data_IF_535871609174
#
_entry.id   IF_535871609174
#
_cell.length_a   1.000
_cell.length_b   1.000
_cell.length_c   1.000
_cell.angle_alpha   90.00
_cell.angle_beta   90.00
_cell.angle_gamma   90.00
#
_symmetry.space_group_name_H-M   'P 1'
#
loop_
_entity.id
_entity.type
_entity.pdbx_description
1 polymer ?
#
# COMPACT_ATOMS: atom_id res chain seq x y z
N UNK A 1 14.36 15.26 -3.44
CA UNK A 1 12.47 14.80 -3.93
C UNK A 1 12.02 14.03 -2.74
N UNK A 2 12.14 14.34 -1.50
CA UNK A 2 11.18 13.77 -0.31
C UNK A 2 11.02 14.57 0.68
N UNK A 3 12.01 15.64 0.83
CA UNK A 3 11.70 16.42 2.03
C UNK A 3 9.92 17.31 1.90
N UNK A 4 9.49 17.33 0.33
CA UNK A 4 8.03 18.24 0.04
C UNK A 4 7.07 17.43 0.18
N UNK A 5 6.81 16.62 0.76
CA UNK A 5 6.16 15.61 1.22
C UNK A 5 5.75 16.06 2.37
N UNK A 6 6.72 16.08 3.26
CA UNK A 6 7.04 16.11 4.73
C UNK A 6 6.38 17.34 5.43
N UNK A 7 6.69 19.07 4.66
CA UNK A 7 6.43 19.96 4.68
C UNK A 7 5.17 20.08 4.39
N UNK A 8 4.21 19.75 3.12
CA UNK A 8 3.03 19.56 3.02
C UNK A 8 2.08 19.47 3.95
N UNK A 9 2.71 18.66 4.73
CA UNK A 9 1.49 17.51 5.43
C UNK A 9 1.52 18.88 6.88
N UNK A 10 2.42 19.54 7.40
CA UNK A 10 2.45 20.59 8.08
C UNK A 10 1.68 21.65 8.08
N UNK A 11 1.62 21.79 6.63
CA UNK A 11 0.59 23.01 6.55
C UNK A 11 -1.38 22.65 5.97
N UNK A 12 -1.60 21.32 6.69
CA UNK A 12 -2.74 21.00 6.40
C UNK A 12 -3.69 21.84 7.56
N UNK A 13 -4.94 22.41 7.49
CA UNK A 13 -5.63 22.85 8.35
C UNK A 13 -5.97 22.04 9.26
N UNK A 14 -6.68 22.17 10.75
CA UNK A 14 -7.07 20.95 11.42
C UNK A 14 -7.94 20.37 11.13
N UNK A 15 -9.45 20.82 9.90
CA UNK A 15 -9.75 20.18 9.55
C UNK A 15 -9.74 19.01 8.38
N UNK A 16 -9.03 19.27 7.73
CA UNK A 16 -8.02 18.15 7.11
C UNK A 16 -7.34 16.86 7.30
N UNK A 17 -7.00 17.26 9.05
CA UNK A 17 -6.37 16.10 9.92
C UNK A 17 -7.08 15.22 10.26
N UNK A 18 -8.81 16.05 10.65
CA UNK A 18 -10.12 14.96 10.98
C UNK A 18 -10.35 13.93 9.46
N UNK A 19 -9.88 14.49 8.93
CA UNK A 19 -10.64 14.13 7.33
C UNK A 19 -9.54 12.75 7.54
N UNK A 20 -8.24 12.73 7.45
CA UNK A 20 -6.94 12.27 7.45
C UNK A 20 -7.20 11.19 8.49
N UNK A 21 -7.72 11.65 10.05
CA UNK A 21 -7.55 10.46 10.80
C UNK A 21 -9.26 9.48 10.69
N UNK A 22 -9.84 10.12 9.72
CA UNK A 22 -11.39 9.50 9.46
C UNK A 22 -10.89 7.89 8.18
N UNK A 23 -9.81 8.40 7.36
CA UNK A 23 -8.83 7.66 6.35
C UNK A 23 -8.58 6.34 7.85
N UNK A 24 -9.34 5.21 7.91
CA UNK A 24 -8.35 4.21 8.49
C UNK A 24 -7.79 3.64 7.67
N UNK A 25 -5.98 3.99 8.14
CA UNK A 25 -4.83 3.82 7.70
C UNK A 25 -3.87 2.87 8.62
N UNK A 26 -4.09 1.55 7.86
CA UNK A 26 -3.23 0.15 8.40
C UNK A 26 -1.81 0.11 7.29
N UNK A 27 -1.20 -0.07 8.38
CA UNK A 27 0.11 -0.50 8.17
C UNK A 27 0.64 -1.67 8.70
N UNK A 28 1.20 -2.75 8.03
CA UNK A 28 1.49 -3.71 8.17
C UNK A 28 3.33 -3.82 7.69
N UNK A 29 3.93 -4.75 8.30
CA UNK A 29 5.31 -5.01 7.75
C UNK A 29 5.25 -6.46 7.93
N UNK A 30 6.00 -6.65 7.18
CA UNK A 30 6.52 -8.34 7.35
C UNK A 30 7.79 -8.40 6.46
N UNK A 31 8.64 -9.46 6.95
CA UNK A 31 9.55 -10.05 6.82
C UNK A 31 9.89 -11.23 5.91
N UNK A 32 10.55 -11.42 4.55
CA UNK A 32 10.40 -12.30 3.81
C UNK A 32 12.19 -12.77 3.85
N UNK A 33 12.22 -14.31 3.97
CA UNK A 33 13.84 -14.51 3.87
C UNK A 33 13.69 -15.37 2.59
N UNK A 34 14.50 -15.01 1.65
CA UNK A 34 14.83 -15.99 0.36
C UNK A 34 16.38 -16.55 0.40
N UNK A 35 15.99 -17.51 -0.19
CA UNK A 35 17.27 -18.85 -0.44
C UNK A 35 18.17 -18.13 -1.56
N UNK A 36 19.00 -18.27 -1.38
CA UNK A 36 20.26 -17.86 -2.51
C UNK A 36 19.96 -18.61 -3.75
N UNK A 37 19.68 -19.94 -3.49
CA UNK A 37 19.51 -21.33 -4.58
C UNK A 37 17.98 -21.15 -4.98
N UNK A 38 16.85 -19.89 -4.67
CA UNK A 38 16.13 -19.83 -5.15
C UNK A 38 16.15 -19.46 -7.10
N UNK A 39 15.15 -20.41 -7.65
CA UNK A 39 15.36 -20.25 -9.17
C UNK A 39 14.53 -19.03 -9.62
N UNK A 40 13.88 -18.59 -8.94
CA UNK A 40 13.69 -17.07 -9.66
C UNK A 40 14.88 -16.01 -9.65
N UNK A 41 15.49 -15.93 -8.30
CA UNK A 41 17.19 -15.31 -8.74
C UNK A 41 18.20 -16.25 -9.59
N UNK A 42 17.99 -16.94 -9.87
CA UNK A 42 19.42 -17.44 -10.76
C UNK A 42 18.75 -17.07 -12.64
N UNK A 43 17.16 -17.40 -12.90
CA UNK A 43 16.74 -17.10 -13.75
C UNK A 43 16.08 -15.60 -13.94
N UNK A 44 16.63 -14.89 -13.20
CA UNK A 44 16.46 -13.60 -13.50
C UNK A 44 14.92 -13.16 -13.13
N UNK A 45 14.01 -14.36 -12.76
CA UNK A 45 12.67 -14.18 -13.07
C UNK A 45 12.06 -13.27 -11.97
N UNK A 46 10.85 -11.98 -11.98
CA UNK A 46 10.28 -11.92 -10.66
C UNK A 46 9.29 -12.06 -9.95
N UNK A 47 8.90 -12.77 -8.91
CA UNK A 47 7.84 -13.46 -8.49
C UNK A 47 6.60 -12.47 -8.48
N UNK A 48 5.66 -12.62 -8.92
CA UNK A 48 4.22 -12.06 -8.78
C UNK A 48 3.66 -11.91 -7.54
N UNK A 49 3.56 -10.61 -7.35
CA UNK A 49 3.25 -10.25 -5.39
C UNK A 49 1.42 -10.19 -5.77
N UNK A 50 0.73 -10.52 -5.28
CA UNK A 50 -0.65 -10.90 -5.54
C UNK A 50 -1.25 -10.24 -3.91
N UNK A 51 -2.34 -9.56 -3.82
CA UNK A 51 -2.46 -8.88 -2.35
C UNK A 51 -4.10 -8.78 -2.91
N UNK A 52 -5.22 -9.03 -1.95
CA UNK A 52 -6.71 -8.41 -2.17
C UNK A 52 -6.76 -7.44 -0.85
N UNK A 53 -7.67 -6.58 -0.85
CA UNK A 53 -8.21 -5.68 0.01
C UNK A 53 -9.72 -5.02 -0.43
N UNK A 54 -10.21 -5.30 0.46
CA UNK A 54 -11.29 -4.34 0.75
C UNK A 54 -11.32 -3.03 1.21
N UNK A 55 -10.64 -2.57 1.03
CA UNK A 55 -10.21 -0.98 1.31
C UNK A 55 -10.03 -0.55 -0.34
N UNK A 56 -9.99 1.03 0.12
CA UNK A 56 -10.05 2.07 -1.35
C UNK A 56 -8.74 2.22 -1.77
N UNK A 57 -7.81 2.25 -1.51
CA UNK A 57 -6.41 2.15 -1.86
C UNK A 57 -5.29 1.36 -0.94
N UNK A 58 -4.37 0.77 -1.21
CA UNK A 58 -3.53 -0.07 -1.24
C UNK A 58 -1.84 0.28 -1.67
N UNK A 59 -0.60 0.25 -1.04
CA UNK A 59 0.57 1.24 -1.36
C UNK A 59 1.66 -0.64 -1.37
N UNK A 60 2.57 -1.09 -1.85
CA UNK A 60 2.73 -2.22 -1.69
C UNK A 60 4.64 -1.64 -1.95
N UNK A 61 4.94 -2.23 -0.58
CA UNK A 61 6.58 -1.69 -0.68
C UNK A 61 7.92 -2.73 -0.57
N UNK A 62 8.77 -2.70 -0.94
CA UNK A 62 9.80 -3.94 -0.99
C UNK A 62 11.08 -3.32 -0.79
N UNK A 63 11.78 -3.50 0.08
CA UNK A 63 12.79 -3.36 0.58
C UNK A 63 12.94 -1.95 0.70
N UNK A 64 11.74 -1.31 0.78
CA UNK A 64 11.60 0.19 1.38
C UNK A 64 11.41 1.37 0.13
N UNK A 65 11.18 0.53 -1.35
CA UNK A 65 11.12 0.40 -2.18
C UNK A 65 9.25 0.56 -2.98
N UNK A 66 8.76 1.43 -2.84
CA UNK A 66 7.35 1.59 -3.34
C UNK A 66 7.53 0.40 -4.91
N UNK A 67 6.47 -0.75 -4.55
CA UNK A 67 6.63 -1.96 -5.93
C UNK A 67 5.03 -1.53 -6.76
N UNK A 68 4.63 -1.09 -6.46
CA UNK A 68 3.38 -0.77 -6.77
C UNK A 68 2.05 -0.28 -5.55
N UNK A 69 0.99 0.40 -6.18
CA UNK A 69 -0.03 0.81 -6.13
C UNK A 69 -1.31 0.93 -6.88
N UNK A 70 -2.29 0.55 -6.00
CA UNK A 70 -3.93 0.46 -6.40
C UNK A 70 -4.64 0.54 -5.78
N UNK A 71 -6.12 1.64 -6.15
CA UNK A 71 -7.46 2.21 -5.59
C UNK A 71 -8.27 0.93 -6.42
N UNK A 72 -8.94 0.84 -5.23
CA UNK A 72 -10.56 0.71 -5.43
C UNK A 72 -11.65 1.36 -5.89
N UNK A 73 -12.40 1.20 -6.73
CA UNK A 73 -13.73 2.22 -7.29
C UNK A 73 -14.99 2.10 -6.05
N UNK A 74 -15.87 2.71 -5.68
CA UNK A 74 -16.57 2.40 -4.95
C UNK A 74 -18.24 1.15 -5.40
N UNK A 75 -17.66 0.67 -6.56
CA UNK A 75 -18.67 -0.18 -7.35
C UNK A 75 -17.56 -1.63 -6.98
N UNK A 76 -16.63 -2.04 -7.07
CA UNK A 76 -16.31 -3.02 -6.82
C UNK A 76 -15.41 -3.37 -5.49
N UNK A 77 -15.81 -4.11 -4.71
CA UNK A 77 -14.91 -4.69 -3.68
C UNK A 77 -15.25 -6.18 -3.63
N UNK A 78 -13.82 -6.99 -3.51
CA UNK A 78 -12.41 -6.40 -3.18
C UNK A 78 -11.74 -5.98 -4.24
N UNK A 79 -10.73 -5.15 -4.57
CA UNK A 79 -9.57 -5.32 -5.66
C UNK A 79 -8.51 -6.15 -5.21
N UNK A 80 -8.00 -6.99 -6.03
CA UNK A 80 -6.46 -7.56 -6.26
C UNK A 80 -5.94 -7.03 -7.23
N UNK A 81 -4.53 -6.19 -6.11
CA UNK A 81 -3.41 -6.33 -6.91
C UNK A 81 -2.40 -7.48 -7.18
N UNK A 82 -1.83 -7.25 -8.30
CA UNK A 82 -1.24 -8.38 -9.11
C UNK A 82 0.03 -7.16 -9.41
N UNK A 83 1.10 -7.25 -9.20
CA UNK A 83 2.60 -6.76 -9.23
C UNK A 83 4.06 -7.79 -9.36
N UNK A 84 4.63 -7.88 -10.78
CA UNK A 84 6.42 -8.19 -10.28
C UNK A 84 6.73 -7.42 -9.08
N UNK A 85 7.19 -8.16 -7.95
CA UNK A 85 8.57 -7.42 -7.11
C UNK A 85 10.01 -8.00 -7.25
N UNK A 86 10.41 -7.16 -7.18
CA UNK A 86 12.61 -7.61 -6.79
C UNK A 86 12.31 -7.67 -5.62
N UNK A 87 13.01 -9.08 -5.39
CA UNK A 87 13.12 -9.81 -4.19
C UNK A 87 14.65 -10.22 -4.11
N UNK A 88 15.56 -9.74 -3.63
CA UNK A 88 16.85 -10.27 -3.46
C UNK A 88 17.34 -11.48 -2.37
N UNK A 89 18.38 -12.36 -2.51
CA UNK A 89 18.83 -13.09 -1.94
C UNK A 89 18.50 -12.58 -0.16
N UNK A 90 18.63 -13.60 0.68
CA UNK A 90 18.63 -13.09 2.19
C UNK A 90 17.23 -12.51 2.69
N UNK A 91 17.34 -11.82 3.35
CA UNK A 91 16.19 -10.77 4.00
C UNK A 91 15.59 -9.77 3.20
N UNK A 92 14.37 -9.31 3.15
CA UNK A 92 13.76 -8.85 2.14
C UNK A 92 12.47 -8.43 3.37
N UNK A 93 12.48 -7.15 3.49
CA UNK A 93 11.48 -6.21 3.95
C UNK A 93 9.89 -5.69 3.19
N UNK A 94 8.91 -6.40 3.40
CA UNK A 94 7.56 -6.05 2.70
C UNK A 94 6.77 -5.02 3.91
N UNK A 95 6.72 -3.95 3.33
CA UNK A 95 5.93 -3.05 3.83
C UNK A 95 4.26 -2.80 2.96
N UNK A 96 3.19 -2.56 3.61
CA UNK A 96 2.01 -2.53 3.22
C UNK A 96 1.18 -1.59 4.02
N UNK A 97 0.43 -0.66 2.86
CA UNK A 97 -0.16 0.82 3.36
C UNK A 97 -1.40 0.72 2.73
N UNK A 98 -2.43 0.30 3.22
CA UNK A 98 -3.42 0.36 3.35
C UNK A 98 -4.86 1.11 3.92
N UNK A 99 -5.50 2.10 2.77
CA UNK A 99 -6.31 2.68 3.04
C UNK A 99 -7.76 2.51 2.68
N UNK A 100 -8.48 3.05 3.67
CA UNK A 100 -9.94 3.15 3.52
C UNK A 100 -10.66 4.71 3.42
N UNK A 101 -11.14 5.16 2.43
CA UNK A 101 -11.93 6.62 2.44
C UNK A 101 -12.99 6.51 3.10
N UNK A 102 -13.20 6.87 4.55
CA UNK A 102 -14.24 6.39 4.97
C UNK A 102 -15.18 7.85 5.25
N UNK A 103 -15.94 8.21 4.06
CA UNK A 103 -17.09 9.28 4.72
C UNK A 103 -18.01 9.10 3.94
N UNK A 104 -19.27 7.51 4.19
CA UNK A 104 -20.70 8.14 3.50
C UNK A 104 -21.64 8.95 4.35
N UNK A 105 -21.58 10.17 3.66
CA UNK A 105 -22.88 11.02 4.25
C UNK A 105 -23.99 10.54 3.28
N UNK A 106 -24.73 9.73 4.25
CA UNK A 106 -26.04 9.56 3.75
C UNK A 106 -27.04 10.95 4.73
N UNK A 107 -26.88 11.87 3.84
CA UNK A 107 -27.66 12.97 4.23
C UNK A 107 -29.17 12.49 3.84
N UNK A 108 -29.81 11.68 5.05
CA UNK A 108 -31.05 11.20 5.12
C UNK A 108 -32.22 12.60 5.55
N UNK A 109 -32.41 13.68 4.00
CA UNK A 109 -33.31 14.66 4.01
C UNK A 109 -34.48 14.03 4.76
N UNK A 110 -35.22 14.29 5.82
CA UNK A 110 -36.21 14.18 6.28
C UNK A 110 -36.80 15.58 6.54
#
# INVERSE_FOLDING_TARGET
MVLTLVSSLLLMSPYRWDYLKRCLTHWFNGSLNVDENEEFLTKGIRPMLLMESKGHALHAFVNQILQASASGNDTVSPFKLKTPISLKAGKNEIAILSMTVGLQRTSRSI
#
